data_IF_957474924671
#
_entry.id   IF_957474924671
#
_cell.length_a   1.000
_cell.length_b   1.000
_cell.length_c   1.000
_cell.angle_alpha   90.00
_cell.angle_beta   90.00
_cell.angle_gamma   90.00
#
_symmetry.space_group_name_H-M   'P 1'
#
loop_
_entity.id
_entity.type
_entity.pdbx_description
1 polymer ?
#
# COMPACT_ATOMS: atom_id res chain seq x y z
N UNK A 1 10.84 6.73 12.79
CA UNK A 1 9.17 6.22 12.47
C UNK A 1 8.46 6.76 13.50
N UNK A 2 8.38 8.14 13.56
CA UNK A 2 7.46 9.13 14.08
C UNK A 2 6.18 9.52 13.18
N UNK A 3 6.29 9.42 11.81
CA UNK A 3 5.04 10.19 11.14
C UNK A 3 4.61 8.50 10.18
N UNK A 4 4.61 7.68 10.79
CA UNK A 4 3.88 6.50 10.20
C UNK A 4 2.35 6.47 10.53
N UNK A 5 1.50 6.83 10.64
CA UNK A 5 -0.20 6.62 10.91
C UNK A 5 -0.42 5.35 10.63
N UNK A 6 -0.50 5.24 8.98
CA UNK A 6 -1.32 3.80 8.77
C UNK A 6 -0.51 3.02 8.08
N UNK A 7 -0.85 1.65 7.97
CA UNK A 7 0.04 0.78 6.76
C UNK A 7 -1.18 0.31 6.21
N UNK A 8 -1.41 0.23 4.77
CA UNK A 8 -2.52 -0.64 4.04
C UNK A 8 -1.15 -1.50 3.16
N UNK A 9 -2.24 -3.08 4.11
CA UNK A 9 -2.18 -4.52 3.03
C UNK A 9 -2.79 -4.84 2.16
N UNK A 10 -2.06 -4.74 0.73
CA UNK A 10 -2.55 -4.57 -0.43
C UNK A 10 -1.57 -6.37 -0.97
N UNK A 11 -2.31 -6.68 -2.07
CA UNK A 11 -1.95 -8.21 -2.83
C UNK A 11 -2.24 -9.22 -2.10
N UNK A 12 -2.37 -10.45 -2.73
CA UNK A 12 -3.91 -11.71 -2.13
C UNK A 12 -2.67 -11.99 -1.11
N UNK A 13 -1.41 -12.30 -1.00
CA UNK A 13 -1.43 -12.86 0.60
C UNK A 13 -2.02 -11.78 1.88
N UNK A 14 -2.35 -10.53 1.39
CA UNK A 14 -2.56 -9.82 2.96
C UNK A 14 -3.84 -10.09 3.15
N UNK A 15 -4.43 -11.14 2.70
CA UNK A 15 -5.60 -11.80 3.45
C UNK A 15 -5.34 -12.74 4.14
N UNK A 16 -4.03 -13.13 3.90
CA UNK A 16 -3.80 -14.38 5.19
C UNK A 16 -3.91 -13.84 6.67
N UNK A 17 -4.89 -14.97 7.52
CA UNK A 17 -4.78 -14.08 8.87
C UNK A 17 -3.49 -14.22 10.12
N UNK A 18 -2.92 -15.20 9.42
CA UNK A 18 -1.89 -15.41 9.99
C UNK A 18 -0.70 -14.28 9.86
N UNK A 19 -0.63 -13.30 8.22
CA UNK A 19 0.21 -12.12 7.72
C UNK A 19 -0.26 -11.26 8.66
N UNK A 20 -1.25 -11.18 8.79
CA UNK A 20 -2.23 -10.17 9.57
C UNK A 20 -1.94 -9.97 11.01
N UNK A 21 -2.17 -10.86 11.49
CA UNK A 21 -1.72 -11.36 13.21
C UNK A 21 -0.67 -10.66 12.89
N UNK A 22 0.55 -10.93 12.61
CA UNK A 22 1.75 -11.11 12.54
C UNK A 22 2.39 -9.12 12.45
N UNK A 23 1.96 -8.83 11.56
CA UNK A 23 2.22 -7.49 11.41
C UNK A 23 1.13 -6.45 12.17
N UNK A 24 0.24 -6.87 12.82
CA UNK A 24 -0.49 -6.35 14.23
C UNK A 24 -0.09 -6.33 15.26
N UNK A 25 0.86 -7.34 15.71
CA UNK A 25 1.69 -7.59 16.75
C UNK A 25 3.13 -7.19 16.80
N UNK A 26 3.55 -6.77 15.07
CA UNK A 26 4.58 -6.54 15.53
C UNK A 26 4.41 -4.53 15.19
N UNK A 27 3.37 -4.19 14.47
CA UNK A 27 3.04 -2.56 14.71
C UNK A 27 2.04 -2.28 16.01
N UNK A 28 2.19 -2.85 16.91
CA UNK A 28 0.69 -2.59 17.49
C UNK A 28 0.10 -1.15 17.84
N UNK A 29 0.60 0.02 17.72
CA UNK A 29 0.65 1.02 17.75
C UNK A 29 0.22 2.13 16.42
N UNK A 30 0.30 1.10 14.89
CA UNK A 30 -0.07 1.69 13.84
C UNK A 30 -1.24 1.26 13.27
N UNK A 31 -1.71 1.96 13.13
CA UNK A 31 -3.72 1.24 11.78
C UNK A 31 -3.16 0.67 11.13
N UNK A 32 -3.30 -0.61 11.25
CA UNK A 32 -3.70 -1.92 9.98
C UNK A 32 -4.86 -1.82 9.29
N UNK A 33 -5.21 -1.66 7.87
CA UNK A 33 -5.81 -1.77 7.08
C UNK A 33 -5.85 -2.52 6.15
N UNK A 34 -6.58 -3.70 5.92
CA UNK A 34 -6.70 -4.80 4.68
C UNK A 34 -7.83 -3.98 4.31
N UNK A 35 -7.96 -4.17 3.15
CA UNK A 35 -8.99 -3.75 2.32
C UNK A 35 -9.86 -5.01 1.55
N UNK A 36 -11.43 -5.22 1.23
CA UNK A 36 -11.55 -6.20 0.79
C UNK A 36 -11.42 -6.93 -0.70
N UNK A 37 -10.82 -7.49 -1.22
CA UNK A 37 -10.26 -7.78 -2.05
C UNK A 37 -8.98 -7.12 -1.93
N UNK A 38 -8.10 -7.29 -0.80
CA UNK A 38 -6.66 -7.23 -1.24
C UNK A 38 -5.90 -7.08 -2.35
N UNK A 39 -6.46 -8.73 -2.70
CA UNK A 39 -5.43 -8.67 -3.96
C UNK A 39 -6.23 -7.84 -5.05
N UNK A 40 -7.42 -7.50 -5.78
CA UNK A 40 -7.56 -6.62 -6.13
C UNK A 40 -7.31 -4.85 -5.92
N UNK A 41 -6.99 -4.92 -4.73
CA UNK A 41 -7.17 -2.98 -4.58
C UNK A 41 -5.94 -2.49 -5.21
N UNK A 42 -4.91 -3.03 -5.88
CA UNK A 42 -3.62 -1.93 -6.54
C UNK A 42 -4.58 -1.79 -7.60
N UNK A 43 -5.25 -2.66 -8.78
CA UNK A 43 -5.81 -2.84 -9.96
C UNK A 43 -7.11 -1.25 -9.60
N UNK A 44 -7.62 -1.65 -8.72
CA UNK A 44 -8.88 -0.87 -8.61
C UNK A 44 -8.63 0.64 -8.05
N UNK A 45 -7.04 1.04 -7.77
CA UNK A 45 -6.27 2.12 -7.43
C UNK A 45 -5.82 2.39 -8.90
N UNK A 46 -5.72 1.82 -9.66
CA UNK A 46 -5.07 1.95 -11.01
C UNK A 46 -6.21 2.50 -12.00
N UNK A 47 -7.56 1.94 -11.63
CA UNK A 47 -8.53 2.28 -13.22
C UNK A 47 -9.21 3.38 -12.10
N UNK A 48 -9.53 3.36 -11.12
CA UNK A 48 -9.70 5.61 -10.18
C UNK A 48 -8.54 6.20 -10.60
N UNK A 49 -7.11 5.86 -10.70
CA UNK A 49 -6.16 6.72 -11.57
C UNK A 49 -6.63 7.05 -12.75
N UNK A 50 -6.68 6.26 -13.73
CA UNK A 50 -6.87 6.33 -15.35
C UNK A 50 -8.14 7.12 -15.27
N UNK A 51 -9.27 7.16 -14.54
CA UNK A 51 -10.69 7.29 -14.70
C UNK A 51 -11.01 8.46 -14.73
N UNK A 52 -9.90 9.63 -13.09
CA UNK A 52 -10.39 10.46 -12.18
C UNK A 52 -9.31 11.18 -12.70
N UNK A 53 -9.15 12.46 -13.37
CA UNK A 53 -7.57 12.86 -14.09
C UNK A 53 -7.24 14.11 -12.48
N UNK A 54 -8.35 14.13 -11.85
CA UNK A 54 -7.90 14.89 -10.14
C UNK A 54 -7.34 14.24 -9.35
N UNK A 55 -6.74 13.09 -9.42
CA UNK A 55 -6.26 12.12 -8.68
C UNK A 55 -4.82 12.41 -8.85
N UNK A 56 -4.09 13.37 -8.05
CA UNK A 56 -2.64 13.52 -7.88
C UNK A 56 -1.51 12.43 -8.07
N UNK A 57 -1.33 12.22 -9.00
CA UNK A 57 0.13 11.34 -9.44
C UNK A 57 1.18 11.96 -8.99
N UNK A 58 1.90 11.28 -8.48
CA UNK A 58 3.56 11.43 -7.99
C UNK A 58 4.05 10.31 -8.61
N UNK A 59 5.26 10.01 -9.23
CA UNK A 59 5.71 8.56 -9.44
C UNK A 59 7.07 8.91 -9.19
N UNK A 60 7.85 8.26 -8.55
CA UNK A 60 9.44 8.75 -8.19
C UNK A 60 10.43 7.00 -9.01
N UNK A 61 11.21 7.23 -9.86
CA UNK A 61 12.24 6.79 -10.25
C UNK A 61 13.05 5.36 -9.14
N UNK A 62 12.92 4.18 -9.14
CA UNK A 62 13.12 3.69 -8.20
C UNK A 62 14.76 3.33 -7.89
N UNK A 63 15.17 3.75 -9.62
CA UNK A 63 16.90 3.94 -9.75
C UNK A 63 17.64 5.43 -9.64
N UNK A 64 18.63 5.20 -9.34
CA UNK A 64 19.60 6.95 -8.90
C UNK A 64 19.95 6.86 -10.59
N UNK A 65 20.02 8.04 -10.82
CA UNK A 65 20.59 8.69 -12.17
C UNK A 65 22.06 9.23 -11.94
N UNK A 66 23.15 8.99 -12.82
CA UNK A 66 24.50 9.40 -12.81
C UNK A 66 25.14 8.99 -13.90
N UNK A 67 26.02 9.95 -14.29
CA UNK A 67 26.98 10.12 -15.70
C UNK A 67 28.09 9.43 -15.28
N UNK A 68 28.79 8.93 -16.21
CA UNK A 68 30.11 8.84 -15.81
C UNK A 68 31.40 10.13 -15.80
#
# INVERSE_FOLDING_TARGET
MSDVETILMVGGYSESPILQEAIKKKFPNIKIIVPPDAGLAVIKGAVIVGHCPIVNKESLSTYTYGTD
#
